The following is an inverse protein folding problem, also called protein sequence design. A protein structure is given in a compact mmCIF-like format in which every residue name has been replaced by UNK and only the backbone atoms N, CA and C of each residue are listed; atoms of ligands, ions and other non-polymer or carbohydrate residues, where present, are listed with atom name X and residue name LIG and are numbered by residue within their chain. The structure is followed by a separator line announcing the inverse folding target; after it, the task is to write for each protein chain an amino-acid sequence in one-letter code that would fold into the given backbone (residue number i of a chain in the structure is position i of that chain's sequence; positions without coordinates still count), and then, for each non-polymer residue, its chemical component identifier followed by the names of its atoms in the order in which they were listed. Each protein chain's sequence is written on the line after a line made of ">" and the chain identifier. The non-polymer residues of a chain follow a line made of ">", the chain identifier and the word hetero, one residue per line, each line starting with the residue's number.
data_IF_178979742097
#
_entry.id   IF_178979742097
#
_cell.length_a   1.000
_cell.length_b   1.000
_cell.length_c   1.000
_cell.angle_alpha   90.00
_cell.angle_beta   90.00
_cell.angle_gamma   90.00
#
_symmetry.space_group_name_H-M   'P 1'
#
loop_
_entity.id
_entity.type
_entity.pdbx_description
1 polymer ?
#
# COMPACT_ATOMS: atom_id res chain seq x y z
N UNK A 1 3.09 -14.18 -7.40
CA UNK A 1 1.76 -14.34 -6.63
C UNK A 1 0.84 -12.65 -6.41
N UNK A 2 -0.69 -13.79 -6.75
CA UNK A 2 -1.90 -12.71 -7.09
C UNK A 2 -1.74 -12.09 -5.60
N UNK A 3 -3.08 -11.05 -5.57
CA UNK A 3 -3.27 -10.24 -4.04
C UNK A 3 -3.83 -11.25 -3.35
N UNK A 4 -4.83 -12.25 -4.04
CA UNK A 4 -5.42 -13.00 -3.17
C UNK A 4 -4.72 -14.47 -2.92
N UNK A 5 -4.13 -14.89 -3.08
CA UNK A 5 -2.52 -15.62 -2.13
C UNK A 5 -2.52 -14.93 -1.44
N UNK A 6 -1.90 -13.60 -1.55
CA UNK A 6 -1.13 -12.92 -0.01
C UNK A 6 -1.99 -13.05 0.65
N UNK A 7 -3.02 -12.19 0.68
CA UNK A 7 -4.14 -12.65 1.73
C UNK A 7 -4.65 -13.56 2.26
N UNK A 8 -4.17 -14.87 1.92
CA UNK A 8 -4.23 -16.13 3.10
C UNK A 8 -3.39 -16.45 4.03
N UNK A 9 -1.91 -15.40 3.93
CA UNK A 9 -0.34 -15.78 4.45
C UNK A 9 -1.21 -14.74 5.56
N UNK A 10 -2.10 -13.94 5.67
CA UNK A 10 -2.07 -12.62 6.54
C UNK A 10 -2.69 -13.39 7.84
N UNK A 11 -2.52 -12.26 8.95
CA UNK A 11 -3.69 -12.34 9.97
C UNK A 11 -5.16 -12.51 10.00
N UNK A 12 -5.80 -12.93 11.04
CA UNK A 12 -7.28 -13.11 11.07
C UNK A 12 -7.93 -11.32 10.64
N UNK A 13 -7.75 -10.39 11.12
CA UNK A 13 -7.94 -8.74 11.09
C UNK A 13 -7.15 -8.89 9.83
N UNK A 14 -6.15 -8.71 9.28
CA UNK A 14 -5.95 -8.29 7.83
C UNK A 14 -6.96 -9.40 6.73
N UNK A 15 -7.26 -10.54 6.91
CA UNK A 15 -7.43 -11.09 6.04
C UNK A 15 -9.54 -10.53 5.72
N UNK A 16 -9.89 -10.10 6.87
CA UNK A 16 -11.06 -9.90 7.65
C UNK A 16 -11.65 -8.58 6.46
N UNK A 17 -10.27 -7.46 6.44
CA UNK A 17 -10.38 -6.10 6.10
C UNK A 17 -10.18 -6.68 4.43
N UNK A 18 -9.04 -7.35 4.03
CA UNK A 18 -9.52 -7.11 2.74
C UNK A 18 -10.29 -8.46 1.92
N UNK A 19 -10.99 -9.32 3.00
CA UNK A 19 -12.30 -9.43 1.72
C UNK A 19 -13.47 -8.87 2.17
N UNK A 20 -13.15 -7.79 2.79
CA UNK A 20 -14.33 -6.71 2.65
C UNK A 20 -14.36 -5.62 2.17
N UNK A 21 -13.55 -5.64 0.99
CA UNK A 21 -12.86 -4.39 -0.41
C UNK A 21 -12.18 -3.75 0.46
N UNK A 22 -11.07 -3.14 -0.31
CA UNK A 22 -10.89 -1.79 -0.09
C UNK A 22 -11.50 -0.54 -0.80
N UNK A 23 -11.81 0.43 0.17
CA UNK A 23 -13.07 1.33 -0.38
C UNK A 23 -11.59 1.97 -1.63
N UNK A 24 -12.54 3.42 -2.38
CA UNK A 24 -11.70 4.10 -3.02
C UNK A 24 -10.24 4.65 -2.60
N UNK A 25 -10.49 5.10 -1.24
CA UNK A 25 -9.63 5.96 -0.47
C UNK A 25 -7.98 5.12 -0.50
N UNK A 26 -7.86 4.03 0.40
CA UNK A 26 -6.80 2.84 0.16
C UNK A 26 -6.10 3.35 -1.35
N UNK A 27 -7.26 2.68 -2.14
CA UNK A 27 -6.50 2.14 -3.78
C UNK A 27 -6.15 4.12 -4.50
N UNK A 28 -6.72 4.53 -4.18
CA UNK A 28 -5.80 6.05 -4.55
C UNK A 28 -4.50 6.19 -3.96
N UNK A 29 -4.77 5.83 -2.78
CA UNK A 29 -3.05 6.44 -1.78
C UNK A 29 -1.96 5.16 -2.60
N UNK A 30 -2.58 3.79 -2.62
CA UNK A 30 -1.46 2.86 -3.52
C UNK A 30 -1.19 3.63 -5.32
N UNK A 31 -1.95 4.43 -5.77
CA UNK A 31 -1.85 4.43 -6.70
C UNK A 31 -0.91 5.74 -6.84
N UNK A 32 -0.93 6.77 -5.57
CA UNK A 32 -0.05 7.28 -5.59
C UNK A 32 1.39 7.65 -5.29
N UNK A 33 1.84 6.26 -4.32
CA UNK A 33 2.81 5.75 -4.09
C UNK A 33 3.78 4.86 -4.83
N UNK A 34 2.60 4.20 -5.82
CA UNK A 34 3.17 3.17 -7.33
C UNK A 34 4.23 4.73 -8.31
N UNK A 35 3.21 6.03 -8.55
CA UNK A 35 3.65 7.00 -9.03
C UNK A 35 5.03 7.61 -8.03
N UNK A 36 5.04 7.75 -7.48
CA UNK A 36 6.10 7.67 -6.82
C UNK A 36 7.54 7.53 -6.20
N UNK A 37 7.08 6.02 -6.66
CA UNK A 37 8.44 4.75 -6.55
C UNK A 37 8.43 4.78 -8.07
N UNK A 38 8.12 5.22 -9.09
CA UNK A 38 8.58 5.22 -10.68
C UNK A 38 9.20 6.54 -10.98
N UNK A 39 8.25 7.11 -9.79
CA UNK A 39 9.31 8.81 -10.71
C UNK A 39 10.74 9.17 -9.98
N UNK A 40 10.81 8.24 -8.81
CA UNK A 40 12.01 7.89 -8.13
C UNK A 40 13.36 7.49 -9.11
N UNK A 41 14.52 8.50 -8.91
CA UNK A 41 15.76 7.26 -9.64
C UNK A 41 16.20 6.43 -8.56
N UNK A 42 16.86 5.45 -9.34
CA UNK A 42 17.75 4.59 -8.71
C UNK A 42 18.30 4.49 -7.84
N UNK A 43 17.95 4.13 -6.24
CA UNK A 43 19.08 4.42 -4.93
C UNK A 43 18.58 5.60 -3.90
N UNK A 44 17.51 6.74 -4.96
CA UNK A 44 17.15 7.77 -3.62
C UNK A 44 15.58 7.18 -3.39
N UNK A 45 14.97 8.11 -1.81
CA UNK A 45 14.25 7.68 -1.32
C UNK A 45 12.68 8.39 -1.85
N UNK A 46 11.79 7.80 -2.36
CA UNK A 46 11.11 8.87 -3.11
C UNK A 46 10.28 9.95 -2.30
N UNK A 47 9.72 10.87 -2.86
CA UNK A 47 9.01 11.76 -2.53
C UNK A 47 8.07 11.18 -1.49
N UNK A 48 7.58 11.79 -0.13
CA UNK A 48 6.56 11.84 0.96
C UNK A 48 5.72 11.80 0.70
N UNK A 49 4.83 10.94 0.60
CA UNK A 49 3.15 10.87 0.29
C UNK A 49 2.34 11.10 1.24
N UNK A 50 1.63 12.19 1.86
CA UNK A 50 1.09 12.76 3.29
C UNK A 50 -0.31 12.08 2.56
N UNK A 51 -0.60 11.46 4.06
CA UNK A 51 -2.04 10.98 4.35
C UNK A 51 -2.88 10.35 5.67
N UNK A 52 -3.79 11.23 5.62
CA UNK A 52 -4.57 10.80 6.90
C UNK A 52 -4.89 9.65 7.23
N UNK A 53 -4.79 8.53 6.72
CA UNK A 53 -5.41 7.12 6.78
C UNK A 53 -4.55 6.06 7.34
N UNK A 54 -4.56 6.30 8.72
CA UNK A 54 -3.92 5.45 9.72
C UNK A 54 -4.53 3.99 9.80
N UNK A 55 -5.40 3.65 9.40
CA UNK A 55 -6.19 2.64 9.11
C UNK A 55 -5.26 1.98 7.91
N UNK A 56 -5.17 2.13 6.84
CA UNK A 56 -4.87 1.39 5.82
C UNK A 56 -3.33 0.32 6.56
N UNK A 57 -3.27 -1.37 5.47
CA UNK A 57 -2.26 -1.72 6.65
C UNK A 57 -1.63 -2.20 4.89
N UNK A 58 -0.15 -2.10 6.13
CA UNK A 58 1.19 -2.07 4.70
C UNK A 58 0.78 -3.03 3.53
N UNK A 59 1.02 -3.12 2.76
CA UNK A 59 1.17 -3.97 1.80
C UNK A 59 2.36 -3.79 0.79
N UNK A 60 3.05 -4.99 0.62
CA UNK A 60 4.08 -5.24 0.18
C UNK A 60 4.54 -4.32 -1.19
N UNK A 61 4.00 -3.76 -1.49
CA UNK A 61 3.64 -3.11 -2.66
C UNK A 61 4.32 -2.01 -2.09
N UNK A 62 3.76 -1.07 -0.82
CA UNK A 62 4.43 0.05 -0.23
C UNK A 62 5.62 0.35 0.57
N UNK A 63 6.52 -0.95 0.55
CA UNK A 63 7.58 -1.15 0.69
C UNK A 63 8.80 0.04 -0.49
N UNK A 64 9.59 1.00 0.50
CA UNK A 64 10.43 1.37 -0.27
C UNK A 64 9.81 2.83 -0.68
N UNK A 65 8.59 3.09 -0.37
CA UNK A 65 8.12 4.21 -0.55
C UNK A 65 8.06 5.08 1.07
N UNK A 66 8.12 6.70 0.96
CA UNK A 66 8.14 6.86 2.12
C UNK A 66 6.45 7.39 2.53
N UNK A 67 5.89 7.43 3.51
CA UNK A 67 4.32 8.11 3.78
C UNK A 67 4.66 8.78 5.61
N UNK A 68 3.76 10.16 5.01
CA UNK A 68 3.81 11.10 6.01
C UNK A 68 2.25 11.59 6.26
#
# INVERSE_FOLDING_TARGET
>A
MGTDELVKLFPARARRRFQRGLKRKPLALIKKLRKAKRDAPPGEKPEPVRTHLRNMIIVPEMIGSIVG
#
